data_IF_145738568890
#
_entry.id   IF_145738568890
#
_cell.length_a   1.000
_cell.length_b   1.000
_cell.length_c   1.000
_cell.angle_alpha   90.00
_cell.angle_beta   90.00
_cell.angle_gamma   90.00
#
_symmetry.space_group_name_H-M   'P 1'
#
loop_
_entity.id
_entity.type
_entity.pdbx_description
1 polymer ?
#
# COMPACT_ATOMS: atom_id res chain seq x y z
N UNK A 1 -18.06 -9.28 -8.55
CA UNK A 1 -16.85 -9.85 -7.96
C UNK A 1 -16.04 -9.36 -6.81
N UNK A 2 -16.50 -9.61 -5.78
CA UNK A 2 -16.18 -8.86 -4.66
C UNK A 2 -14.26 -9.16 -4.11
N UNK A 3 -14.49 -7.87 -4.00
CA UNK A 3 -12.43 -7.17 -3.94
C UNK A 3 -12.55 -7.81 -2.43
N UNK A 4 -11.99 -9.14 -1.42
CA UNK A 4 -11.76 -9.53 -0.54
C UNK A 4 -10.81 -8.89 0.16
N UNK A 5 -9.94 -8.95 -0.75
CA UNK A 5 -8.04 -8.51 -0.27
C UNK A 5 -7.92 -7.51 -1.30
N UNK A 6 -6.42 -6.72 -1.20
CA UNK A 6 -5.75 -5.85 -2.28
C UNK A 6 -4.59 -5.41 -1.80
N UNK A 7 -3.34 -5.00 -2.26
CA UNK A 7 -2.34 -4.32 -1.90
C UNK A 7 -2.42 -2.83 -1.84
N UNK A 8 -1.83 -2.33 -1.26
CA UNK A 8 -1.59 -0.82 -1.07
C UNK A 8 -0.22 -0.78 -1.07
N UNK A 9 0.38 0.32 -1.86
CA UNK A 9 1.41 1.01 -1.62
C UNK A 9 1.41 2.59 -1.57
N UNK A 10 2.40 2.63 -0.37
CA UNK A 10 2.34 4.19 -0.10
C UNK A 10 3.83 4.68 -0.76
N UNK A 11 3.96 5.92 -0.68
CA UNK A 11 5.35 7.09 -0.69
C UNK A 11 6.32 6.17 0.60
N UNK A 12 7.32 6.24 0.01
CA UNK A 12 8.22 6.07 0.93
C UNK A 12 8.64 6.95 1.94
N UNK A 13 9.33 7.37 2.80
CA UNK A 13 10.58 8.31 3.44
C UNK A 13 12.28 7.43 2.62
N UNK A 14 12.56 8.64 3.31
CA UNK A 14 14.55 7.86 3.34
C UNK A 14 14.77 6.71 3.76
N UNK A 15 14.45 6.54 4.88
CA UNK A 15 14.15 4.90 5.68
C UNK A 15 12.99 4.13 5.76
N UNK A 16 12.34 3.91 4.42
CA UNK A 16 11.41 3.48 4.63
C UNK A 16 11.69 2.15 3.95
N UNK A 17 11.18 1.05 4.30
CA UNK A 17 11.34 -0.39 3.96
C UNK A 17 10.77 -1.02 2.76
N UNK A 18 10.43 -2.13 2.33
CA UNK A 18 9.12 -2.91 1.60
C UNK A 18 8.11 -2.83 2.16
N UNK A 19 8.01 -3.31 3.47
CA UNK A 19 7.15 -3.94 4.25
C UNK A 19 6.37 -2.31 4.77
N UNK A 20 6.88 -1.28 5.42
CA UNK A 20 6.04 -0.20 5.39
C UNK A 20 5.05 0.47 4.03
N UNK A 21 5.84 0.20 3.32
CA UNK A 21 5.32 0.60 2.13
C UNK A 21 4.57 -0.14 1.26
N UNK A 22 4.59 -1.59 1.25
CA UNK A 22 3.65 -2.32 0.37
C UNK A 22 3.29 -3.54 1.44
N UNK A 23 1.52 -3.21 1.48
CA UNK A 23 0.85 -3.78 2.41
C UNK A 23 -0.08 -4.79 2.04
N UNK A 24 -0.55 -5.85 2.61
CA UNK A 24 -2.05 -6.41 1.80
C UNK A 24 -3.21 -5.78 2.37
N UNK A 25 -3.85 -5.42 2.63
CA UNK A 25 -5.31 -5.04 3.45
C UNK A 25 -6.66 -5.32 2.38
N UNK A 26 -7.83 -5.33 3.11
CA UNK A 26 -9.01 -5.06 3.09
C UNK A 26 -9.78 -3.66 2.91
N UNK A 27 -11.02 -3.30 2.41
CA UNK A 27 -11.68 -2.02 2.98
C UNK A 27 -12.09 -1.75 4.25
N UNK A 28 -11.84 -2.65 5.36
CA UNK A 28 -12.40 -2.49 6.58
C UNK A 28 -10.80 -2.16 7.27
N UNK A 29 -9.29 -2.64 6.79
CA UNK A 29 -8.35 -2.31 7.25
C UNK A 29 -7.93 -1.46 6.74
N UNK A 30 -8.02 -1.15 5.29
CA UNK A 30 -7.39 0.54 4.86
C UNK A 30 -8.90 1.59 5.62
N UNK A 31 -9.28 1.15 5.91
CA UNK A 31 -10.83 2.68 6.78
C UNK A 31 -9.49 2.63 8.16
N UNK A 32 -9.50 1.60 8.87
CA UNK A 32 -8.63 1.80 10.01
C UNK A 32 -7.46 2.31 9.74
N UNK A 33 -6.13 2.70 8.88
CA UNK A 33 -5.20 3.16 8.24
C UNK A 33 -5.49 4.39 8.25
N UNK A 34 -6.84 5.02 7.33
CA UNK A 34 -6.93 6.08 7.52
C UNK A 34 -7.11 6.93 8.97
N UNK A 35 -8.20 6.18 9.80
CA UNK A 35 -8.65 6.35 10.76
C UNK A 35 -7.10 6.61 11.72
N UNK A 36 -6.32 6.02 11.47
CA UNK A 36 -4.84 5.73 12.43
C UNK A 36 -3.95 6.76 11.61
N UNK A 37 -4.45 7.78 10.35
CA UNK A 37 -3.51 8.95 9.92
C UNK A 37 -2.62 8.93 8.71
N UNK A 38 -3.30 7.90 8.34
CA UNK A 38 -2.71 7.61 6.56
C UNK A 38 -3.26 8.48 5.78
N UNK A 39 -2.59 9.04 4.91
CA UNK A 39 -3.65 10.32 4.36
C UNK A 39 -3.67 9.68 2.80
N UNK A 40 -4.48 10.32 2.32
CA UNK A 40 -4.50 9.52 0.62
C UNK A 40 -3.89 10.04 -0.32
N UNK A 41 -3.57 11.44 0.04
CA UNK A 41 -2.27 11.74 -0.77
C UNK A 41 -1.10 11.11 -0.54
N UNK A 42 -0.99 9.95 0.04
CA UNK A 42 0.37 9.32 0.74
C UNK A 42 0.28 8.18 -0.22
N UNK A 43 -0.50 7.60 -0.48
CA UNK A 43 -1.02 6.39 -0.89
C UNK A 43 -0.69 6.79 -2.82
N UNK A 44 0.41 5.54 -2.90
CA UNK A 44 1.09 5.78 -4.30
C UNK A 44 -0.34 4.89 -5.63
N UNK A 45 -0.54 3.52 -4.83
CA UNK A 45 -1.58 2.75 -5.31
C UNK A 45 -2.02 1.29 -4.66
N UNK A 46 -3.10 1.05 -5.58
CA UNK A 46 -3.98 -0.25 -4.98
C UNK A 46 -4.54 -1.15 -6.12
N UNK A 47 -3.84 -2.31 -5.65
CA UNK A 47 -3.32 -3.38 -6.66
C UNK A 47 -4.50 -4.30 -6.37
N UNK A 48 -4.61 -5.91 -7.27
CA UNK A 48 -5.06 -6.57 -6.91
C UNK A 48 -4.27 -7.78 -7.17
N UNK A 49 -2.86 -7.27 -7.70
CA UNK A 49 -1.71 -8.42 -7.77
C UNK A 49 -0.03 -8.56 -6.69
N UNK A 50 -0.10 -9.16 -6.20
CA UNK A 50 1.30 -8.75 -4.92
C UNK A 50 2.54 -8.63 -6.18
N UNK A 51 2.98 -9.12 -7.10
CA UNK A 51 3.81 -9.07 -8.15
C UNK A 51 3.80 -8.06 -8.39
N UNK A 52 2.87 -7.36 -8.58
CA UNK A 52 2.56 -6.09 -9.72
C UNK A 52 2.67 -4.39 -8.73
N UNK A 53 2.49 -5.12 -6.92
CA UNK A 53 2.53 -3.94 -6.03
C UNK A 53 4.05 -3.83 -5.51
N UNK A 54 4.46 -5.14 -5.48
CA UNK A 54 5.94 -5.55 -5.12
C UNK A 54 7.09 -4.53 -5.89
N UNK A 55 6.32 -4.94 -7.35
CA UNK A 55 7.37 -4.40 -8.47
C UNK A 55 7.60 -3.11 -8.30
N UNK A 56 6.40 -1.99 -8.19
CA UNK A 56 5.85 -1.01 -7.81
C UNK A 56 6.89 -0.73 -6.85
N UNK A 57 6.49 -1.18 -5.53
CA UNK A 57 7.07 -0.49 -4.47
C UNK A 57 8.82 -0.26 -4.46
N UNK A 58 9.01 -1.62 -5.23
CA UNK A 58 10.79 -1.38 -5.41
C UNK A 58 11.28 -0.53 -6.13
N UNK A 59 10.35 -0.01 -7.04
CA UNK A 59 10.97 1.03 -7.68
C UNK A 59 10.85 2.61 -7.24
N UNK A 60 10.08 2.77 -5.91
CA UNK A 60 9.92 3.51 -5.33
C UNK A 60 10.90 3.87 -4.27
N UNK A 61 11.36 2.56 -3.93
CA UNK A 61 12.73 2.56 -2.72
C UNK A 61 13.98 2.43 -3.49
N UNK A 62 14.32 2.35 -4.89
CA UNK A 62 15.74 2.49 -5.84
C UNK A 62 16.15 3.40 -5.48
#
# INVERSE_FOLDING_TARGET
MKIEKFWIVTKPTAVSTMQDICFQSDVHGLRLQFLGGLKSENIHGIYTDEAEAKQEAEKLLS
#
